data_IF_098753055842
#
_entry.id   IF_098753055842
#
_cell.length_a   1.000
_cell.length_b   1.000
_cell.length_c   1.000
_cell.angle_alpha   90.00
_cell.angle_beta   90.00
_cell.angle_gamma   90.00
#
_symmetry.space_group_name_H-M   'P 1'
#
loop_
_entity.id
_entity.type
_entity.pdbx_description
1 polymer ?
#
# COMPACT_ATOMS: atom_id res chain seq x y z
N UNK A 1 -4.63 -26.02 -26.03
CA UNK A 1 -3.93 -26.44 -24.86
C UNK A 1 -3.03 -25.51 -24.19
N UNK A 2 -1.97 -25.58 -25.25
CA UNK A 2 -0.49 -24.80 -24.62
C UNK A 2 -1.02 -23.18 -24.39
N UNK A 3 -1.88 -22.67 -25.87
CA UNK A 3 -1.84 -21.39 -25.50
C UNK A 3 -2.30 -20.76 -23.92
N UNK A 4 -3.15 -21.87 -22.86
CA UNK A 4 -4.36 -20.93 -21.95
C UNK A 4 -3.03 -21.60 -20.97
N UNK A 5 -2.03 -22.16 -20.97
CA UNK A 5 -0.66 -21.90 -20.11
C UNK A 5 0.69 -20.72 -20.53
N UNK A 6 0.35 -20.44 -21.59
CA UNK A 6 1.64 -19.06 -21.96
C UNK A 6 0.58 -18.07 -21.66
N UNK A 7 -0.95 -17.83 -21.63
CA UNK A 7 -1.64 -16.76 -21.21
C UNK A 7 -1.12 -16.74 -19.84
N UNK A 8 -1.01 -17.68 -18.96
CA UNK A 8 -1.07 -17.65 -17.54
C UNK A 8 0.22 -17.76 -17.36
N UNK A 9 1.22 -17.87 -17.98
CA UNK A 9 2.89 -17.59 -17.78
C UNK A 9 2.47 -16.10 -17.95
N UNK A 10 2.32 -15.32 -19.05
CA UNK A 10 2.10 -13.54 -19.42
C UNK A 10 1.48 -12.80 -18.26
N UNK A 11 0.10 -13.37 -17.59
CA UNK A 11 -0.53 -12.79 -16.44
C UNK A 11 0.22 -13.15 -14.96
N UNK A 12 0.77 -13.88 -14.72
CA UNK A 12 2.00 -14.08 -13.71
C UNK A 12 2.60 -13.26 -13.75
N UNK A 13 3.49 -12.69 -15.03
CA UNK A 13 4.64 -12.05 -15.41
C UNK A 13 3.84 -10.66 -14.98
N UNK A 14 2.85 -10.02 -15.28
CA UNK A 14 2.04 -8.86 -15.77
C UNK A 14 1.53 -8.53 -13.92
N UNK A 15 1.40 -9.56 -13.04
CA UNK A 15 0.99 -9.40 -11.89
C UNK A 15 2.25 -9.19 -10.87
N UNK A 16 3.46 -9.78 -11.61
CA UNK A 16 5.14 -9.67 -10.72
C UNK A 16 5.16 -8.14 -10.39
N UNK A 17 5.08 -7.57 -11.71
CA UNK A 17 5.09 -6.40 -11.92
C UNK A 17 4.37 -5.43 -11.16
N UNK A 18 3.17 -5.29 -11.40
CA UNK A 18 2.08 -4.84 -10.89
C UNK A 18 2.45 -4.98 -8.90
N UNK A 19 2.85 -6.00 -8.34
CA UNK A 19 3.50 -5.84 -7.26
C UNK A 19 4.50 -5.57 -6.65
N UNK A 20 5.55 -5.41 -7.72
CA UNK A 20 6.77 -4.51 -7.44
C UNK A 20 6.73 -2.97 -7.17
N UNK A 21 5.47 -3.00 -8.61
CA UNK A 21 5.31 -1.40 -8.43
C UNK A 21 4.60 -1.14 -7.29
N UNK A 22 3.57 -1.74 -6.47
CA UNK A 22 3.16 -1.68 -5.49
C UNK A 22 3.89 -1.56 -4.14
N UNK A 23 5.17 -2.30 -4.07
CA UNK A 23 6.07 -2.44 -2.60
C UNK A 23 7.09 -1.39 -3.03
N UNK A 24 7.19 -0.44 -4.09
CA UNK A 24 7.86 0.63 -4.32
C UNK A 24 7.48 1.98 -3.57
N UNK A 25 5.87 2.02 -3.90
CA UNK A 25 4.84 2.96 -3.59
C UNK A 25 4.85 2.76 -2.06
N UNK A 26 4.58 1.62 -1.61
CA UNK A 26 4.69 1.58 -0.59
C UNK A 26 5.62 2.17 0.66
N UNK A 27 7.13 1.87 0.20
CA UNK A 27 8.26 1.79 0.57
C UNK A 27 8.13 3.41 0.71
N UNK A 28 7.54 4.35 -0.46
CA UNK A 28 7.81 5.70 -0.59
C UNK A 28 6.70 6.51 0.28
N UNK A 29 5.89 5.55 0.65
CA UNK A 29 4.42 6.21 1.44
C UNK A 29 4.49 6.21 2.86
N UNK A 30 5.69 5.29 3.36
CA UNK A 30 6.50 4.77 4.78
C UNK A 30 7.16 6.18 4.62
N UNK A 31 7.97 6.63 4.17
CA UNK A 31 8.99 7.91 4.16
C UNK A 31 8.25 9.03 4.43
N UNK A 32 6.83 9.06 3.43
CA UNK A 32 6.54 10.06 3.94
C UNK A 32 5.36 10.22 5.16
N UNK A 33 5.22 8.92 5.51
CA UNK A 33 4.09 9.05 7.22
C UNK A 33 5.55 8.80 7.88
N UNK A 34 6.75 9.12 7.93
CA UNK A 34 7.86 9.16 8.73
C UNK A 34 8.50 10.56 8.94
N UNK A 35 8.33 11.11 7.85
CA UNK A 35 8.40 12.79 7.40
C UNK A 35 7.00 13.76 8.49
N UNK A 36 5.95 12.88 8.60
CA UNK A 36 4.70 13.70 8.52
C UNK A 36 5.14 13.20 10.08
N UNK A 37 5.12 12.31 11.12
CA UNK A 37 5.70 12.31 12.24
C UNK A 37 6.33 13.06 12.73
N UNK A 38 7.53 13.62 11.99
CA UNK A 38 8.88 14.24 12.37
C UNK A 38 8.43 15.85 12.06
N UNK A 39 7.60 15.72 11.44
CA UNK A 39 7.09 17.23 11.05
C UNK A 39 5.77 17.74 12.31
N UNK A 40 5.02 16.95 12.72
CA UNK A 40 4.45 17.11 13.73
C UNK A 40 4.85 16.80 15.34
N UNK A 41 6.28 16.37 14.79
CA UNK A 41 6.95 16.40 16.26
C UNK A 41 7.46 17.92 17.13
N UNK A 42 8.41 18.64 15.30
CA UNK A 42 8.45 19.49 15.61
C UNK A 42 7.98 20.81 15.65
N UNK A 43 6.30 20.21 15.71
CA UNK A 43 5.33 21.46 15.69
C UNK A 43 4.95 21.11 17.37
N UNK A 44 5.08 20.20 17.83
CA UNK A 44 4.87 19.93 19.27
C UNK A 44 5.98 20.76 20.06
N UNK A 45 7.15 20.73 19.66
CA UNK A 45 8.48 21.77 20.28
C UNK A 45 8.17 22.97 19.92
N UNK A 46 7.60 23.23 18.97
CA UNK A 46 7.27 25.10 18.80
C UNK A 46 6.31 25.80 19.88
N UNK A 47 4.78 24.42 19.97
CA UNK A 47 3.77 24.91 21.50
C UNK A 47 4.51 25.02 22.57
N UNK A 48 5.98 24.33 23.07
CA UNK A 48 6.15 24.77 24.01
C UNK A 48 6.81 26.26 24.47
N UNK A 49 7.43 26.41 23.51
CA UNK A 49 7.93 27.60 23.53
C UNK A 49 7.10 28.69 23.38
N UNK A 50 5.87 28.52 22.68
CA UNK A 50 4.39 29.40 22.99
C UNK A 50 4.21 29.90 24.04
N UNK A 51 3.78 28.36 24.84
CA UNK A 51 3.07 28.65 26.01
C UNK A 51 4.40 29.60 27.19
N UNK A 52 5.68 28.97 26.84
CA UNK A 52 6.63 30.01 27.82
C UNK A 52 6.18 31.38 27.61
N UNK A 53 6.56 31.78 25.76
CA UNK A 53 6.73 33.25 25.44
C UNK A 53 5.30 33.62 26.01
N UNK A 54 3.74 33.30 26.42
CA UNK A 54 2.85 33.75 26.52
C UNK A 54 2.55 33.91 28.21
N UNK A 55 3.63 32.67 29.18
CA UNK A 55 3.75 33.44 30.14
C UNK A 55 4.41 34.61 30.51
N UNK A 56 5.55 34.52 30.05
CA UNK A 56 6.41 36.21 30.20
C UNK A 56 6.16 36.94 29.58
N UNK A 57 5.20 37.07 28.78
CA UNK A 57 4.04 38.05 28.42
C UNK A 57 2.78 38.69 29.18
N UNK A 58 2.40 37.62 29.79
CA UNK A 58 1.51 37.68 31.23
C UNK A 58 2.25 38.22 32.94
N UNK A 59 3.05 37.98 32.87
CA UNK A 59 4.81 37.99 33.84
C UNK A 59 4.86 39.82 33.65
N UNK A 60 5.10 40.29 32.30
CA UNK A 60 5.90 41.60 32.03
C UNK A 60 4.28 42.06 32.07
N UNK A 61 3.03 41.87 31.85
CA UNK A 61 1.87 42.74 32.17
C UNK A 61 1.24 42.57 33.54
N UNK A 62 1.56 42.05 34.12
CA UNK A 62 1.25 41.94 35.60
C UNK A 62 2.57 43.27 36.66
N UNK A 63 3.92 42.99 35.84
CA UNK A 63 4.77 43.64 36.13
C UNK A 63 5.11 45.46 35.85
N UNK A 64 4.11 45.46 34.51
CA UNK A 64 3.97 47.09 33.72
C UNK A 64 3.02 47.81 35.04
N UNK A 65 1.50 46.10 35.12
CA UNK A 65 0.78 46.83 36.40
C UNK A 65 1.05 47.54 37.39
N UNK A 66 2.11 46.74 38.23
CA UNK A 66 2.23 46.85 39.35
C UNK A 66 3.30 48.15 39.44
N UNK A 67 3.56 48.84 38.55
CA UNK A 67 4.62 49.88 38.31
C UNK A 67 3.92 50.97 37.79
N UNK A 68 2.88 51.04 36.81
CA UNK A 68 1.93 52.17 36.72
C UNK A 68 0.87 52.03 37.98
N UNK A 69 0.69 51.09 39.09
CA UNK A 69 0.13 51.17 40.28
C UNK A 69 0.74 52.46 41.16
N UNK A 70 1.92 51.88 41.29
CA UNK A 70 3.42 53.10 42.16
C UNK A 70 3.08 54.32 41.56
N UNK A 71 3.50 54.08 39.86
CA UNK A 71 3.42 55.80 39.54
C UNK A 71 2.02 56.42 39.82
N UNK A 72 1.43 56.10 39.96
CA UNK A 72 -0.30 56.00 40.35
C UNK A 72 -0.32 56.88 41.88
N UNK A 73 0.19 56.30 42.20
CA UNK A 73 0.28 56.48 44.30
C UNK A 73 0.93 57.98 44.28
N UNK A 74 2.21 57.95 43.54
CA UNK A 74 3.50 58.67 43.37
C UNK A 74 3.04 59.99 43.15
N UNK A 75 2.21 60.18 41.82
CA UNK A 75 1.38 61.34 41.32
C UNK A 75 0.16 61.70 41.95
N UNK A 76 -0.74 60.68 42.95
CA UNK A 76 -1.90 61.52 43.93
C UNK A 76 -0.80 61.80 44.77
N UNK A 77 0.68 61.62 45.80
CA UNK A 77 0.99 62.33 46.39
C UNK A 77 1.36 63.75 46.00
N UNK A 78 2.09 63.66 44.27
CA UNK A 78 2.70 64.80 44.29
C UNK A 78 1.53 66.20 44.03
N UNK A 79 0.48 65.92 44.67
CA UNK A 79 -1.09 66.80 44.01
C UNK A 79 -1.02 67.33 42.87
N UNK A 80 -0.82 68.82 42.97
CA UNK A 80 -1.73 69.30 41.59
C UNK A 80 -0.23 68.81 40.33
N UNK A 81 0.48 68.97 40.92
CA UNK A 81 1.70 69.03 39.58
C UNK A 81 1.80 67.47 39.06
N UNK A 82 1.13 66.41 39.64
CA UNK A 82 1.25 65.11 39.68
C UNK A 82 0.17 64.58 38.64
N UNK A 83 -1.13 65.50 38.20
CA UNK A 83 -1.97 65.20 37.42
C UNK A 83 -1.47 65.19 36.30
N UNK A 84 -0.84 65.30 35.46
CA UNK A 84 -0.27 64.99 34.08
C UNK A 84 0.12 62.78 34.14
N UNK A 85 1.12 63.41 34.90
CA UNK A 85 1.85 61.93 35.60
C UNK A 85 0.47 60.37 35.90
N UNK A 86 -0.51 61.34 36.47
CA UNK A 86 -1.31 59.83 37.45
C UNK A 86 -2.30 59.63 35.65
N UNK A 87 -2.57 60.35 34.76
CA UNK A 87 -3.31 60.25 33.55
C UNK A 87 -2.72 58.98 32.89
N UNK A 88 -1.21 59.37 32.43
CA UNK A 88 -0.58 58.63 32.06
C UNK A 88 0.06 57.22 32.71
N UNK A 89 -0.04 57.10 34.06
CA UNK A 89 0.03 55.73 34.88
C UNK A 89 -1.22 55.00 34.44
N UNK A 90 -2.54 55.56 34.68
CA UNK A 90 -4.07 55.07 34.39
C UNK A 90 -3.94 54.26 33.38
N UNK A 91 -3.08 54.83 31.84
CA UNK A 91 -3.52 54.83 30.46
C UNK A 91 -2.13 53.54 30.42
N UNK A 92 -0.84 53.50 30.71
CA UNK A 92 -0.09 52.27 31.13
C UNK A 92 -0.86 51.10 31.85
N UNK A 93 -1.65 51.29 32.87
CA UNK A 93 -2.28 50.24 33.44
C UNK A 93 -3.23 49.46 32.52
N UNK A 94 -4.19 50.24 31.90
CA UNK A 94 -5.35 50.03 30.84
C UNK A 94 -4.62 49.18 30.16
N UNK A 95 -3.39 49.84 29.22
CA UNK A 95 -2.70 48.63 28.65
C UNK A 95 -2.48 47.35 28.86
N UNK A 96 -1.98 47.55 30.42
CA UNK A 96 -1.09 46.40 30.64
C UNK A 96 -1.67 45.53 30.88
N UNK A 97 -3.19 45.76 31.25
CA UNK A 97 -4.68 45.31 31.22
C UNK A 97 -5.26 44.36 30.23
N UNK A 98 -4.84 45.23 29.14
CA UNK A 98 -5.55 44.71 27.76
C UNK A 98 -4.47 43.62 27.19
N UNK A 99 -3.60 43.89 27.58
CA UNK A 99 -2.01 42.73 27.07
C UNK A 99 -1.83 41.82 27.88
N UNK A 100 -2.49 41.68 29.37
CA UNK A 100 -2.74 40.30 29.51
C UNK A 100 -4.05 39.58 28.98
N UNK A 101 -5.11 40.10 28.76
CA UNK A 101 -6.64 39.72 28.52
C UNK A 101 -5.91 39.31 27.10
N UNK A 102 -5.49 39.89 25.87
CA UNK A 102 -4.82 39.34 24.77
C UNK A 102 -4.25 37.91 24.96
N UNK A 103 -2.98 38.00 25.76
CA UNK A 103 -2.17 36.37 26.11
C UNK A 103 -3.09 35.59 26.47
N UNK A 104 -3.50 35.47 27.35
CA UNK A 104 -4.84 34.36 27.98
C UNK A 104 -5.68 34.05 26.50
N UNK A 105 -6.15 35.13 25.81
CA UNK A 105 -6.88 34.82 24.64
C UNK A 105 -5.97 33.76 23.69
N UNK A 106 -5.05 34.37 23.60
CA UNK A 106 -3.85 33.50 22.23
C UNK A 106 -3.73 31.92 23.60
N UNK A 107 -3.18 32.20 24.68
CA UNK A 107 -3.08 31.11 25.27
C UNK A 107 -4.02 29.73 25.44
N UNK A 108 -5.51 29.72 25.08
CA UNK A 108 -6.93 29.39 25.10
C UNK A 108 -6.27 28.97 23.64
N UNK A 109 -6.55 29.36 22.20
CA UNK A 109 -6.16 29.11 21.19
C UNK A 109 -5.37 28.29 20.80
N UNK A 110 -4.11 28.19 21.61
CA UNK A 110 -2.70 27.63 21.72
C UNK A 110 -3.11 26.13 22.42
N UNK A 111 -3.53 26.00 23.50
CA UNK A 111 -4.02 24.83 24.07
C UNK A 111 -5.39 24.26 23.16
N UNK A 112 -6.21 24.63 22.19
CA UNK A 112 -7.06 24.14 21.66
C UNK A 112 -6.56 23.66 20.31
N UNK A 113 -5.26 24.33 20.01
CA UNK A 113 -4.64 23.85 18.87
C UNK A 113 -3.64 22.42 19.23
N UNK A 114 -3.15 22.26 20.30
CA UNK A 114 -2.57 21.22 20.53
C UNK A 114 -3.36 20.12 20.58
N UNK A 115 -4.80 20.03 21.16
CA UNK A 115 -5.79 18.74 20.93
C UNK A 115 -6.10 18.55 19.37
N UNK A 116 -6.10 19.46 18.71
CA UNK A 116 -5.84 18.93 17.74
C UNK A 116 -4.46 18.53 16.50
N UNK A 117 -3.96 18.86 17.33
CA UNK A 117 -2.70 18.33 16.55
C UNK A 117 -2.21 16.63 17.42
N UNK A 118 -2.80 16.51 18.93
CA UNK A 118 -2.63 15.15 19.36
C UNK A 118 -3.85 14.14 18.35
N UNK A 119 -4.64 15.07 18.17
CA UNK A 119 -5.79 14.28 17.19
C UNK A 119 -4.61 13.83 15.76
N UNK A 120 -4.21 14.63 15.45
CA UNK A 120 -3.50 14.41 13.89
C UNK A 120 -2.34 13.51 13.88
N UNK A 121 -1.36 13.54 15.44
CA UNK A 121 -0.20 11.96 15.98
C UNK A 121 -1.06 11.19 15.53
N UNK A 122 -2.29 10.60 16.23
CA UNK A 122 -2.76 9.14 16.45
C UNK A 122 -3.26 8.75 15.39
N UNK A 123 -4.00 10.24 13.71
CA UNK A 123 -4.18 9.63 13.36
C UNK A 123 -2.98 9.17 11.90
N UNK A 124 -2.15 9.84 12.25
CA UNK A 124 -0.80 9.33 11.22
C UNK A 124 -0.20 8.01 12.14
N UNK A 125 -0.39 7.74 13.15
CA UNK A 125 -0.11 6.34 13.37
C UNK A 125 -1.28 5.38 13.40
N UNK A 126 -2.44 5.37 12.87
CA UNK A 126 -3.14 4.65 12.40
C UNK A 126 -2.98 4.69 10.40
N UNK A 127 -2.35 5.62 10.01
CA UNK A 127 -2.00 5.46 8.59
C UNK A 127 -0.88 4.51 8.77
N UNK A 128 0.10 4.40 9.58
CA UNK A 128 1.47 3.81 9.73
C UNK A 128 0.89 2.28 10.01
N UNK A 129 0.23 1.82 10.84
CA UNK A 129 -0.14 0.91 11.16
C UNK A 129 -0.67 0.28 9.92
N UNK A 130 -1.89 1.23 9.14
CA UNK A 130 -2.58 0.68 8.32
C UNK A 130 -1.36 0.22 6.54
N UNK A 131 -0.39 0.88 7.21
CA UNK A 131 0.52 0.82 5.90
C UNK A 131 1.23 -0.50 5.45
N UNK A 132 1.82 -0.68 7.44
CA UNK A 132 2.60 -2.24 7.41
C UNK A 132 1.45 -3.11 7.24
N UNK A 133 0.42 -3.34 7.80
CA UNK A 133 -0.95 -4.47 7.08
C UNK A 133 -0.76 -4.59 5.78
N UNK A 134 -0.77 -3.80 4.58
CA UNK A 134 -0.82 -3.44 3.02
C UNK A 134 0.65 -4.02 2.88
N UNK A 135 2.23 -3.62 3.34
CA UNK A 135 2.98 -4.39 3.17
C UNK A 135 2.71 -5.92 3.35
N UNK A 136 2.55 -6.17 4.80
CA UNK A 136 2.25 -7.72 4.54
C UNK A 136 1.59 -8.31 3.97
N UNK A 137 0.24 -7.57 3.14
CA UNK A 137 -0.81 -8.41 2.47
C UNK A 137 0.07 -8.39 1.03
N UNK A 138 1.21 -7.65 0.56
CA UNK A 138 1.61 -7.48 -0.68
C UNK A 138 2.59 -8.37 -0.80
N UNK A 139 3.03 -8.57 0.49
CA UNK A 139 4.15 -9.99 0.36
C UNK A 139 3.66 -11.62 -0.11
N UNK A 140 2.34 -11.21 1.06
CA UNK A 140 1.73 -12.25 1.03
C UNK A 140 1.20 -12.82 -0.66
N UNK A 141 0.65 -11.88 -1.38
CA UNK A 141 0.24 -11.67 -2.80
C UNK A 141 1.39 -12.06 -3.86
N UNK A 142 2.80 -11.41 -3.14
CA UNK A 142 3.93 -11.82 -4.21
C UNK A 142 3.96 -13.00 -3.96
N UNK A 143 3.96 -14.34 -2.81
CA UNK A 143 4.23 -15.69 -2.50
C UNK A 143 2.89 -16.51 -3.57
N UNK A 144 1.92 -16.02 -3.32
CA UNK A 144 0.83 -16.73 -4.19
C UNK A 144 0.97 -16.61 -5.25
N UNK A 145 1.78 -15.70 -6.22
CA UNK A 145 2.42 -15.41 -7.38
C UNK A 145 3.28 -16.53 -7.88
N UNK A 146 4.13 -16.47 -7.13
CA UNK A 146 5.62 -17.64 -7.18
C UNK A 146 4.72 -18.77 -7.06
N UNK A 147 3.73 -19.09 -6.16
CA UNK A 147 3.07 -20.72 -6.35
C UNK A 147 2.76 -20.75 -7.51
N UNK A 148 1.54 -19.81 -8.05
CA UNK A 148 0.97 -19.94 -9.12
C UNK A 148 2.56 -20.13 -10.83
N UNK A 149 2.76 -19.61 -10.45
CA UNK A 149 4.10 -19.58 -11.61
C UNK A 149 4.90 -21.03 -11.75
N UNK A 150 4.83 -21.54 -10.83
CA UNK A 150 5.46 -22.59 -10.20
C UNK A 150 4.37 -24.38 -10.69
N UNK A 151 2.98 -23.55 -10.68
CA UNK A 151 2.24 -24.87 -11.32
C UNK A 151 1.70 -24.50 -12.28
N UNK A 152 2.13 -23.60 -13.38
CA UNK A 152 1.79 -23.15 -14.18
C UNK A 152 3.14 -23.89 -15.09
N UNK A 153 4.50 -23.77 -14.75
CA UNK A 153 5.16 -24.43 -15.19
C UNK A 153 5.71 -25.79 -15.25
N UNK A 154 4.73 -26.40 -13.99
CA UNK A 154 4.35 -28.06 -13.77
C UNK A 154 3.23 -28.30 -14.72
N UNK A 155 2.62 -27.60 -15.05
CA UNK A 155 1.30 -27.61 -16.39
C UNK A 155 1.64 -27.65 -17.76
N UNK A 156 2.52 -26.83 -17.82
CA UNK A 156 3.32 -27.05 -19.16
C UNK A 156 4.20 -28.20 -19.75
N UNK A 157 4.77 -28.34 -18.40
CA UNK A 157 5.71 -29.75 -18.55
C UNK A 157 4.52 -31.14 -19.04
N UNK A 158 3.31 -31.44 -17.96
CA UNK A 158 2.86 -32.14 -18.16
C UNK A 158 1.85 -32.17 -19.86
N UNK A 159 1.41 -31.12 -19.92
CA UNK A 159 1.02 -30.95 -21.45
C UNK A 159 2.16 -31.53 -22.46
N UNK A 160 3.14 -31.23 -22.19
CA UNK A 160 4.27 -31.57 -23.04
C UNK A 160 4.31 -33.01 -23.49
N UNK A 161 4.44 -33.63 -21.96
CA UNK A 161 4.01 -34.73 -22.22
C UNK A 161 2.88 -35.84 -22.55
N UNK A 162 1.78 -34.99 -22.59
CA UNK A 162 0.54 -35.70 -23.01
C UNK A 162 0.48 -35.43 -24.58
N UNK A 163 1.12 -34.89 -24.75
CA UNK A 163 1.27 -34.07 -26.38
C UNK A 163 2.20 -35.22 -26.99
N UNK A 164 3.06 -35.62 -25.88
CA UNK A 164 3.97 -36.62 -27.01
C UNK A 164 3.48 -37.77 -26.67
N UNK A 165 2.56 -38.45 -25.65
CA UNK A 165 1.77 -39.48 -25.65
C UNK A 165 0.58 -39.83 -26.81
N UNK A 166 -0.09 -38.28 -26.81
CA UNK A 166 -1.39 -38.78 -27.94
C UNK A 166 -0.24 -38.79 -29.41
N UNK A 167 0.76 -38.27 -29.55
CA UNK A 167 1.41 -38.61 -30.23
C UNK A 167 1.80 -40.01 -30.85
N UNK A 168 2.39 -40.49 -30.12
CA UNK A 168 2.80 -42.41 -29.78
C UNK A 168 1.16 -43.10 -30.42
N UNK A 169 -0.15 -41.98 -29.74
CA UNK A 169 -1.23 -43.01 -29.93
C UNK A 169 -1.68 -42.94 -31.03
N UNK A 170 -1.55 -41.91 -31.70
CA UNK A 170 -1.44 -41.86 -33.47
C UNK A 170 -0.90 -42.63 -34.18
N UNK A 171 1.17 -42.80 -33.86
CA UNK A 171 1.62 -43.31 -34.81
C UNK A 171 0.94 -44.99 -34.41
N UNK A 172 0.58 -45.31 -33.60
CA UNK A 172 0.17 -46.70 -33.26
C UNK A 172 -1.17 -47.16 -33.98
N UNK A 173 -2.42 -45.92 -33.83
CA UNK A 173 -3.05 -46.10 -34.38
C UNK A 173 -3.25 -46.09 -36.12
N UNK A 174 -2.29 -45.43 -36.61
CA UNK A 174 -1.33 -45.39 -38.08
C UNK A 174 -0.92 -46.53 -38.36
N UNK A 175 -0.01 -47.57 -37.88
CA UNK A 175 0.69 -49.02 -37.77
C UNK A 175 -1.04 -49.93 -37.54
N UNK A 176 -1.65 -49.18 -36.82
CA UNK A 176 -2.94 -51.23 -36.92
C UNK A 176 -3.72 -50.62 -37.87
N UNK A 177 -4.01 -49.38 -38.27
CA UNK A 177 -4.50 -49.35 -39.69
C UNK A 177 -4.13 -50.09 -40.90
N UNK A 178 -2.50 -49.90 -41.01
CA UNK A 178 -1.68 -50.51 -41.83
C UNK A 178 -1.65 -52.08 -42.05
N UNK A 179 -1.31 -52.86 -40.74
CA UNK A 179 -1.73 -53.92 -40.61
C UNK A 179 -3.16 -54.18 -40.79
N UNK A 180 -3.86 -53.67 -40.41
CA UNK A 180 -5.59 -54.37 -40.69
C UNK A 180 -5.52 -54.49 -42.36
N UNK A 181 -4.98 -53.13 -43.15
CA UNK A 181 -4.99 -53.21 -44.65
C UNK A 181 -3.85 -54.59 -44.94
N UNK A 182 -3.04 -55.13 -44.56
CA UNK A 182 -2.26 -56.47 -44.98
C UNK A 182 -3.21 -57.66 -44.49
N UNK A 183 -3.29 -57.46 -43.85
CA UNK A 183 -4.58 -58.51 -43.35
C UNK A 183 -6.12 -58.80 -43.85
N UNK A 184 -6.52 -57.60 -44.50
CA UNK A 184 -7.18 -57.71 -45.71
C UNK A 184 -6.74 -57.87 -47.00
N UNK A 185 -5.74 -58.08 -47.32
CA UNK A 185 -4.86 -58.11 -48.45
C UNK A 185 -4.78 -59.53 -48.68
N UNK A 186 -4.10 -60.05 -47.34
CA UNK A 186 -3.86 -61.27 -47.00
C UNK A 186 -4.83 -62.36 -47.10
N UNK A 187 -6.33 -62.04 -46.67
CA UNK A 187 -7.52 -62.87 -46.84
C UNK A 187 -7.79 -62.84 -48.23
N UNK A 188 -7.80 -61.82 -48.93
CA UNK A 188 -8.36 -61.98 -50.54
C UNK A 188 -7.21 -62.50 -51.00
N UNK A 189 -5.90 -62.80 -50.59
CA UNK A 189 -5.00 -64.01 -51.29
C UNK A 189 -5.25 -65.51 -51.42
N UNK A 190 -5.78 -65.56 -50.00
CA UNK A 190 -6.43 -66.85 -49.55
C UNK A 190 -7.44 -67.64 -50.26
N UNK A 191 -8.29 -66.52 -50.47
CA UNK A 191 -9.83 -66.75 -50.52
C UNK A 191 -9.45 -66.90 -52.15
N UNK A 192 -8.76 -66.52 -52.95
CA UNK A 192 -8.06 -66.86 -54.20
C UNK A 192 -7.25 -68.10 -54.13
N UNK A 193 -6.48 -68.35 -53.70
CA UNK A 193 -5.86 -69.73 -53.46
C UNK A 193 -6.53 -70.66 -53.09
N UNK A 194 -7.75 -70.93 -52.41
CA UNK A 194 -8.84 -71.53 -51.87
C UNK A 194 -9.99 -71.79 -52.99
N UNK A 195 -10.31 -70.59 -53.81
CA UNK A 195 -11.26 -70.79 -55.38
C UNK A 195 -9.72 -71.71 -56.24
N UNK A 196 -8.97 -71.75 -56.44
CA UNK A 196 -7.88 -72.46 -57.31
C UNK A 196 -8.22 -73.62 -57.27
N UNK A 197 -7.52 -74.07 -55.99
CA UNK A 197 -7.44 -75.41 -55.10
C UNK A 197 -9.02 -76.58 -55.41
N UNK A 198 -10.20 -75.30 -55.36
CA UNK A 198 -11.65 -75.93 -55.10
C UNK A 198 -11.51 -75.94 -57.12
N UNK A 199 -11.43 -75.39 -57.58
CA UNK A 199 -11.41 -75.84 -59.60
C UNK A 199 -10.49 -76.81 -60.20
N UNK A 200 -9.01 -76.92 -59.25
CA UNK A 200 -7.87 -78.12 -59.54
C UNK A 200 -8.79 -79.58 -58.86
N UNK A 201 -9.60 -79.23 -57.57
CA UNK A 201 -10.22 -80.84 -57.62
C UNK A 201 -11.31 -80.78 -58.17
N UNK A 202 -11.91 -79.76 -58.74
CA UNK A 202 -13.20 -80.31 -59.80
C UNK A 202 -12.68 -80.55 -61.05
N UNK A 203 -11.28 -80.55 -61.55
CA UNK A 203 -10.82 -80.83 -62.72
C UNK A 203 -10.40 -82.32 -62.73
N UNK A 204 -9.73 -82.22 -61.41
CA UNK A 204 -9.38 -84.19 -60.85
C UNK A 204 -10.39 -85.09 -60.52
N UNK A 205 -11.62 -84.59 -60.36
CA UNK A 205 -12.75 -85.41 -59.97
C UNK A 205 -13.51 -86.26 -61.39
N UNK A 206 -12.94 -85.92 -62.00
CA UNK A 206 -13.17 -87.04 -63.32
C UNK A 206 -12.69 -87.99 -64.01
#
# INVERSE_FOLDING_TARGET
MNDAVQVNAEDVASARRLVSDINEQAGSFKDIVGETVSAISGIAQRYFNMVESLRLIEDISLQTRLLSFNAAVEAAHAGGEGKGFGVVADEIRSLAHRSAEAAQVIAELVTQSRETMKTGVALTEKVASGMESITCQVASVNNFIRSIEDTTKNQARSIGEINKNIKSIEDVAGNNMCMTDDVNRNCLDLDQQVASLNEFLKRYAL
#
